data_IF_787530027192
#
_entry.id   IF_787530027192
#
_cell.length_a   1.000
_cell.length_b   1.000
_cell.length_c   1.000
_cell.angle_alpha   90.00
_cell.angle_beta   90.00
_cell.angle_gamma   90.00
#
_symmetry.space_group_name_H-M   'P 1'
#
loop_
_entity.id
_entity.type
_entity.pdbx_description
1 polymer ?
#
# COMPACT_ATOMS: atom_id res chain seq x y z
N UNK A 1 4.62 0.21 1.89
CA UNK A 1 3.29 -0.05 3.03
C UNK A 1 3.95 -1.58 3.59
N UNK A 2 3.22 -2.62 2.52
CA UNK A 2 3.92 -3.61 3.08
C UNK A 2 4.81 -4.26 3.67
N UNK A 3 5.77 -3.74 2.90
CA UNK A 3 7.25 -4.22 3.04
C UNK A 3 7.81 -3.54 4.13
N UNK A 4 7.09 -2.45 4.31
CA UNK A 4 7.56 -1.44 6.00
C UNK A 4 6.95 -2.54 6.97
N UNK A 5 5.70 -3.14 6.71
CA UNK A 5 5.42 -3.89 8.04
C UNK A 5 5.50 -4.96 8.21
N UNK A 6 6.35 -5.94 7.30
CA UNK A 6 7.16 -7.32 7.08
C UNK A 6 8.55 -6.95 7.44
N UNK A 7 9.30 -5.88 6.98
CA UNK A 7 10.11 -5.64 7.68
C UNK A 7 10.53 -5.39 9.03
N UNK A 8 9.31 -4.45 9.87
CA UNK A 8 9.08 -3.88 11.08
C UNK A 8 8.64 -5.35 11.86
N UNK A 9 8.28 -6.27 11.96
CA UNK A 9 7.45 -7.59 12.14
C UNK A 9 9.17 -8.23 12.05
N UNK A 10 9.99 -8.31 11.39
CA UNK A 10 11.30 -9.51 11.25
C UNK A 10 12.42 -8.21 12.08
N UNK A 11 12.00 -7.31 12.84
CA UNK A 11 13.17 -6.57 13.00
C UNK A 11 14.56 -6.11 12.19
N UNK A 12 13.71 -5.86 10.74
CA UNK A 12 14.73 -5.40 9.76
C UNK A 12 14.50 -4.12 8.92
N UNK A 13 15.89 -3.48 8.88
CA UNK A 13 15.67 -1.89 8.76
C UNK A 13 14.99 -1.87 7.11
N UNK A 14 14.68 -1.16 6.76
CA UNK A 14 14.26 -0.63 5.30
C UNK A 14 14.56 0.84 4.78
N UNK A 15 14.67 1.09 3.93
CA UNK A 15 14.38 2.05 2.83
C UNK A 15 13.72 2.54 2.31
N UNK A 16 12.76 3.40 1.68
CA UNK A 16 11.96 4.38 0.68
C UNK A 16 13.18 4.80 -0.53
N UNK A 17 12.69 4.45 -1.75
CA UNK A 17 13.88 4.71 -2.87
C UNK A 17 12.60 4.73 -4.23
N UNK A 18 12.96 5.66 -4.95
CA UNK A 18 12.42 5.82 -6.47
C UNK A 18 13.50 5.77 -7.35
N UNK A 19 13.12 5.52 -8.22
CA UNK A 19 14.44 5.50 -9.65
C UNK A 19 13.62 6.22 -10.31
N UNK A 20 14.28 7.61 -11.16
CA UNK A 20 13.74 8.11 -11.82
C UNK A 20 15.07 9.11 -12.97
N UNK A 21 14.39 9.83 -13.86
CA UNK A 21 15.21 9.77 -14.84
C UNK A 21 15.12 12.06 -14.58
N UNK A 22 15.44 12.79 -14.58
CA UNK A 22 16.16 14.28 -14.63
C UNK A 22 16.33 14.88 -15.74
N UNK A 23 16.28 16.13 -16.24
CA UNK A 23 16.83 16.62 -17.45
C UNK A 23 17.41 17.89 -16.63
N UNK A 24 18.72 18.01 -17.13
CA UNK A 24 19.57 19.63 -16.87
C UNK A 24 19.06 20.18 -18.32
N UNK A 25 18.35 20.23 -18.94
CA UNK A 25 18.06 21.22 -20.12
C UNK A 25 18.74 20.48 -21.38
N UNK A 26 19.96 20.35 -21.23
CA UNK A 26 20.25 19.39 -22.53
C UNK A 26 20.55 17.83 -22.45
N UNK A 27 20.84 17.15 -21.41
CA UNK A 27 20.07 15.62 -21.51
C UNK A 27 19.64 15.47 -20.31
N UNK A 28 19.11 14.00 -20.45
CA UNK A 28 18.43 13.15 -19.40
C UNK A 28 19.63 12.35 -18.83
N UNK A 29 19.20 12.41 -17.40
CA UNK A 29 20.12 11.41 -16.28
C UNK A 29 19.14 10.47 -15.82
N UNK A 30 19.89 8.90 -15.45
CA UNK A 30 19.29 8.33 -14.77
C UNK A 30 19.66 8.65 -13.39
N UNK A 31 18.62 8.69 -11.86
CA UNK A 31 19.23 8.41 -10.82
C UNK A 31 17.93 7.57 -10.17
N UNK A 32 18.37 7.57 -8.78
CA UNK A 32 17.64 6.64 -7.57
C UNK A 32 17.70 7.67 -6.40
N UNK A 33 16.70 7.72 -5.73
CA UNK A 33 16.49 8.92 -4.54
C UNK A 33 16.09 7.91 -3.43
N UNK A 34 16.73 8.10 -2.55
CA UNK A 34 16.64 7.05 -0.86
C UNK A 34 16.47 7.93 0.03
N UNK A 35 15.20 8.18 0.78
CA UNK A 35 15.09 8.38 1.96
C UNK A 35 15.76 8.43 3.24
N UNK A 36 15.82 9.58 3.99
CA UNK A 36 16.94 9.53 5.04
C UNK A 36 15.99 9.81 6.28
N UNK A 37 15.16 10.58 5.86
CA UNK A 37 14.38 11.50 7.13
C UNK A 37 12.74 11.88 6.48
N UNK A 38 11.83 11.69 7.47
CA UNK A 38 10.32 11.63 7.49
C UNK A 38 9.90 12.80 6.77
N UNK A 39 10.87 14.02 6.30
CA UNK A 39 10.68 15.14 5.58
C UNK A 39 11.37 14.85 4.11
N UNK A 40 12.52 13.92 3.76
CA UNK A 40 12.84 12.77 2.87
C UNK A 40 11.25 12.38 1.94
N UNK A 41 10.87 11.42 3.04
CA UNK A 41 9.58 10.75 2.53
C UNK A 41 8.49 12.01 1.97
N UNK A 42 8.04 13.01 2.89
CA UNK A 42 7.73 13.93 2.10
C UNK A 42 7.86 14.29 0.69
N UNK A 43 8.82 14.68 0.38
CA UNK A 43 9.63 14.94 -0.82
C UNK A 43 9.62 14.21 -1.60
N UNK A 44 10.13 12.95 -1.69
CA UNK A 44 10.09 11.56 -2.37
C UNK A 44 8.36 11.61 -2.77
N UNK A 45 7.76 12.00 -2.61
CA UNK A 45 6.10 11.82 -2.72
C UNK A 45 5.80 13.21 -3.76
N UNK A 46 6.40 13.97 -3.39
CA UNK A 46 6.13 15.33 -4.53
C UNK A 46 7.21 15.46 -5.67
N UNK A 47 8.52 15.04 -5.52
CA UNK A 47 9.27 14.21 -6.78
C UNK A 47 8.13 13.50 -7.32
N UNK A 48 7.79 12.39 -6.90
CA UNK A 48 6.91 11.40 -7.77
C UNK A 48 5.64 11.63 -8.17
N UNK A 49 5.16 12.80 -8.06
CA UNK A 49 3.84 13.76 -8.33
C UNK A 49 3.94 14.51 -9.64
N UNK A 50 5.41 15.17 -9.74
CA UNK A 50 6.03 15.91 -10.42
C UNK A 50 6.07 15.18 -11.47
N UNK A 51 6.97 13.89 -11.38
CA UNK A 51 6.57 13.10 -12.63
C UNK A 51 5.77 12.26 -13.19
N UNK A 52 4.81 11.87 -12.33
CA UNK A 52 4.06 10.80 -12.78
C UNK A 52 2.28 11.93 -13.10
N UNK A 53 2.23 13.24 -12.68
CA UNK A 53 0.99 13.51 -12.60
C UNK A 53 1.21 14.88 -13.42
N UNK A 54 2.47 15.61 -13.33
CA UNK A 54 2.66 17.28 -13.98
C UNK A 54 3.35 16.82 -15.00
N UNK A 55 4.01 15.60 -15.46
CA UNK A 55 4.95 15.79 -16.43
C UNK A 55 4.49 14.81 -17.65
N UNK A 56 4.38 14.86 -18.59
CA UNK A 56 4.03 14.17 -19.84
C UNK A 56 4.69 13.51 -19.70
N UNK A 57 6.36 13.40 -20.09
CA UNK A 57 7.56 12.61 -20.63
C UNK A 57 7.86 11.78 -19.27
N UNK A 58 7.33 12.16 -18.38
CA UNK A 58 8.29 11.37 -17.06
C UNK A 58 9.87 11.79 -16.68
N UNK A 59 9.58 12.87 -17.10
CA UNK A 59 10.93 13.42 -16.63
C UNK A 59 11.02 14.65 -15.93
N UNK A 60 11.70 14.39 -14.62
CA UNK A 60 11.92 15.76 -13.83
C UNK A 60 12.83 16.92 -14.18
N UNK A 61 12.25 18.20 -14.20
CA UNK A 61 13.36 19.28 -14.55
C UNK A 61 14.27 19.12 -12.88
N UNK A 62 15.52 19.39 -13.58
CA UNK A 62 16.46 19.58 -12.52
C UNK A 62 16.34 20.70 -11.49
N UNK A 63 16.09 21.78 -11.70
CA UNK A 63 15.73 22.73 -10.62
C UNK A 63 14.37 22.16 -9.44
N UNK A 64 13.57 21.44 -10.19
CA UNK A 64 12.34 20.77 -9.74
C UNK A 64 13.01 19.96 -9.00
N UNK A 65 14.01 19.19 -9.01
CA UNK A 65 14.50 18.03 -8.44
C UNK A 65 15.51 18.50 -7.61
N UNK A 66 15.98 19.58 -7.34
CA UNK A 66 16.95 20.54 -6.19
C UNK A 66 16.01 20.85 -5.07
N UNK A 67 15.20 21.32 -5.61
CA UNK A 67 14.23 21.89 -4.74
C UNK A 67 13.41 21.26 -3.88
N UNK A 68 13.59 19.74 -3.94
CA UNK A 68 12.87 18.68 -3.50
C UNK A 68 13.83 17.94 -2.74
N UNK A 69 15.33 17.60 -2.67
CA UNK A 69 16.22 17.05 -2.16
C UNK A 69 16.16 16.71 -1.15
N UNK A 70 16.17 17.87 -0.10
CA UNK A 70 16.68 17.72 1.73
C UNK A 70 15.92 16.13 2.08
N UNK A 71 17.04 15.83 2.90
CA UNK A 71 16.44 14.72 3.66
C UNK A 71 16.51 13.56 2.97
N UNK A 72 16.77 13.28 1.42
CA UNK A 72 17.14 12.03 1.07
C UNK A 72 18.38 11.89 0.33
N UNK A 73 18.73 11.02 -0.13
CA UNK A 73 20.17 10.94 -0.94
C UNK A 73 20.28 10.89 -2.54
N UNK A 74 21.03 11.09 -3.36
CA UNK A 74 20.87 10.82 -4.33
C UNK A 74 21.53 10.14 -5.06
N UNK A 75 21.29 9.25 -5.69
CA UNK A 75 22.60 7.92 -6.48
C UNK A 75 22.08 8.16 -7.53
N UNK A 76 23.27 9.17 -8.63
CA UNK A 76 23.55 8.62 -10.03
C UNK A 76 23.56 7.51 -10.91
N UNK A 77 23.18 7.40 -11.77
CA UNK A 77 22.95 5.85 -12.57
C UNK A 77 24.35 5.32 -12.96
N UNK A 78 24.62 3.73 -12.93
CA UNK A 78 25.97 3.30 -13.57
C UNK A 78 26.36 3.83 -14.85
N UNK A 79 25.38 4.88 -15.36
CA UNK A 79 25.93 5.66 -16.99
C UNK A 79 26.07 6.42 -16.90
N UNK A 80 25.96 7.33 -15.43
CA UNK A 80 26.42 8.47 -15.44
C UNK A 80 27.57 9.20 -15.08
N UNK A 81 28.83 8.82 -15.00
CA UNK A 81 30.58 9.19 -15.20
C UNK A 81 30.81 10.41 -16.07
N UNK A 82 30.66 10.01 -16.88
CA UNK A 82 30.88 10.92 -18.25
C UNK A 82 30.25 12.56 -17.87
N UNK A 83 28.92 11.94 -17.98
CA UNK A 83 28.15 13.22 -17.82
C UNK A 83 28.91 14.02 -16.16
N UNK A 84 28.97 13.06 -15.05
CA UNK A 84 29.48 13.60 -13.86
C UNK A 84 30.70 14.46 -14.04
N UNK A 85 32.04 14.09 -15.02
CA UNK A 85 32.75 14.79 -15.25
C UNK A 85 32.62 16.44 -16.34
N UNK A 86 31.44 16.10 -16.91
CA UNK A 86 31.53 17.31 -17.66
C UNK A 86 30.28 18.86 -17.10
N UNK A 87 29.77 18.52 -16.14
CA UNK A 87 28.65 18.94 -15.49
C UNK A 87 29.08 19.17 -13.76
N UNK A 88 29.96 19.28 -13.45
CA UNK A 88 31.13 19.28 -12.10
C UNK A 88 29.74 20.35 -11.56
N UNK A 89 29.88 21.38 -12.32
CA UNK A 89 28.96 22.79 -11.45
C UNK A 89 27.11 21.94 -10.79
N UNK A 90 26.77 21.59 -11.46
CA UNK A 90 25.37 20.93 -11.36
C UNK A 90 25.43 20.07 -10.07
N UNK A 91 26.62 19.13 -10.22
CA UNK A 91 26.73 17.82 -9.22
C UNK A 91 27.03 18.95 -7.94
N UNK A 92 27.91 20.27 -7.54
CA UNK A 92 28.09 20.82 -6.44
C UNK A 92 26.07 21.20 -6.17
N UNK A 93 25.49 21.20 -7.23
CA UNK A 93 24.13 21.78 -6.45
C UNK A 93 23.17 20.52 -6.44
N UNK A 94 23.68 19.50 -6.68
CA UNK A 94 23.35 18.28 -6.15
C UNK A 94 23.71 17.60 -4.90
N UNK A 95 24.89 18.14 -4.09
CA UNK A 95 25.45 18.35 -3.03
C UNK A 95 24.93 19.23 -2.41
N UNK A 96 24.50 20.11 -2.82
CA UNK A 96 24.06 21.29 -1.70
C UNK A 96 22.08 21.14 -1.42
N UNK A 97 21.95 20.29 -2.71
CA UNK A 97 20.49 20.15 -2.02
C UNK A 97 19.83 18.68 -1.60
N UNK A 98 21.27 17.59 -1.87
CA UNK A 98 20.83 16.17 -1.37
C UNK A 98 21.61 16.00 0.34
N UNK A 99 21.13 15.45 0.81
CA UNK A 99 22.25 14.87 1.96
C UNK A 99 23.33 14.30 1.66
N UNK A 100 23.67 13.57 0.73
CA UNK A 100 24.85 12.85 -0.02
C UNK A 100 24.25 12.43 -1.54
N UNK A 101 25.49 12.54 -1.97
CA UNK A 101 25.54 12.05 -3.53
C UNK A 101 26.36 11.01 -3.47
N UNK A 102 25.35 9.63 -4.39
CA UNK A 102 26.62 8.54 -5.00
C UNK A 102 26.48 8.06 -6.21
N UNK A 103 27.01 7.34 -6.88
CA UNK A 103 27.24 6.64 -8.05
C UNK A 103 26.94 5.21 -8.18
N UNK A 104 26.08 4.58 -8.67
CA UNK A 104 25.53 3.29 -9.16
C UNK A 104 26.63 2.63 -9.41
N UNK A 105 27.63 2.10 -8.56
CA UNK A 105 28.01 0.31 -8.90
C UNK A 105 27.24 -0.73 -9.25
N UNK A 106 27.08 -1.13 -10.76
CA UNK A 106 26.54 -2.42 -10.99
C UNK A 106 26.97 -2.98 -12.14
N UNK A 107 27.98 -4.32 -11.87
CA UNK A 107 28.74 -4.77 -13.05
C UNK A 107 27.78 -5.98 -13.20
N UNK A 108 26.50 -6.15 -12.90
CA UNK A 108 25.69 -7.55 -13.42
C UNK A 108 25.53 -7.56 -14.83
N UNK A 109 25.72 -6.68 -15.72
CA UNK A 109 25.56 -6.45 -17.12
C UNK A 109 26.73 -7.17 -17.48
N UNK A 110 28.47 -6.95 -16.59
CA UNK A 110 29.10 -7.25 -17.60
C UNK A 110 28.89 -8.85 -17.98
N UNK A 111 28.47 -9.60 -17.29
CA UNK A 111 28.63 -11.31 -17.43
C UNK A 111 27.66 -11.55 -18.43
N UNK A 112 26.66 -10.88 -18.80
CA UNK A 112 25.37 -11.07 -19.60
C UNK A 112 25.82 -11.79 -20.98
N UNK A 113 24.83 -12.33 -21.49
CA UNK A 113 25.36 -12.63 -22.83
C UNK A 113 25.65 -11.34 -24.01
N UNK A 114 25.35 -10.53 -23.60
CA UNK A 114 25.11 -9.26 -24.34
C UNK A 114 26.09 -8.24 -23.32
N UNK A 115 27.12 -7.79 -23.16
CA UNK A 115 28.00 -7.41 -22.54
C UNK A 115 27.99 -6.27 -22.60
N UNK A 116 27.49 -5.34 -22.09
CA UNK A 116 26.92 -3.84 -22.26
C UNK A 116 28.57 -3.28 -21.61
N UNK A 117 29.30 -2.88 -22.39
CA UNK A 117 30.56 -1.98 -22.86
C UNK A 117 30.72 -0.75 -22.15
N UNK A 118 28.86 -0.37 -22.48
CA UNK A 118 28.95 1.06 -22.32
C UNK A 118 29.33 0.76 -20.31
N UNK A 119 28.31 0.05 -19.78
CA UNK A 119 28.70 0.18 -18.41
C UNK A 119 30.24 0.21 -17.92
N UNK A 120 30.93 -0.87 -18.48
CA UNK A 120 32.15 -1.29 -17.94
C UNK A 120 33.18 -0.03 -18.62
N UNK A 121 32.91 0.60 -19.64
CA UNK A 121 33.74 2.24 -20.16
C UNK A 121 33.38 3.21 -18.75
N UNK A 122 31.86 3.19 -18.30
CA UNK A 122 31.45 4.40 -17.17
C UNK A 122 31.49 4.07 -15.89
N UNK A 123 31.81 2.61 -15.15
CA UNK A 123 32.83 2.34 -14.30
C UNK A 123 34.48 2.44 -14.02
N UNK A 124 34.77 2.44 -15.28
CA UNK A 124 36.40 2.49 -15.55
C UNK A 124 36.81 4.22 -15.13
N UNK A 125 36.06 5.06 -16.03
CA UNK A 125 35.89 6.16 -15.90
C UNK A 125 35.50 6.74 -14.59
N UNK A 126 34.67 6.19 -14.07
CA UNK A 126 33.94 6.99 -12.39
C UNK A 126 35.30 6.47 -11.73
N UNK A 127 35.94 5.50 -11.74
CA UNK A 127 37.30 5.35 -10.50
C UNK A 127 38.50 5.95 -11.06
N UNK A 128 38.22 5.79 -12.24
CA UNK A 128 39.31 6.93 -12.99
C UNK A 128 39.51 8.43 -12.75
N UNK A 129 38.51 9.37 -12.41
CA UNK A 129 38.31 10.33 -12.75
C UNK A 129 37.37 10.74 -11.57
N UNK A 130 36.72 10.48 -10.78
CA UNK A 130 35.94 10.69 -9.98
C UNK A 130 35.61 10.47 -8.85
N UNK A 131 36.48 9.06 -8.57
CA UNK A 131 36.92 8.35 -7.19
C UNK A 131 37.64 8.67 -6.20
N UNK A 132 37.95 9.21 -5.08
CA UNK A 132 38.78 10.23 -4.60
C UNK A 132 39.16 11.62 -4.74
N UNK A 133 38.47 12.25 -6.12
CA UNK A 133 38.65 13.51 -6.53
C UNK A 133 37.28 14.38 -6.38
N UNK A 134 36.17 13.88 -6.18
CA UNK A 134 34.95 14.85 -6.20
C UNK A 134 34.54 14.03 -5.36
N UNK A 135 33.16 14.60 -4.67
CA UNK A 135 32.48 13.81 -3.38
C UNK A 135 31.13 13.01 -3.68
N UNK A 136 31.52 12.58 -4.73
CA UNK A 136 30.60 11.74 -5.32
C UNK A 136 30.93 9.98 -5.21
N UNK A 137 30.58 9.32 -4.28
CA UNK A 137 30.59 8.78 -3.05
C UNK A 137 30.41 6.60 -4.09
N UNK A 138 31.37 5.64 -4.21
CA UNK A 138 30.45 4.60 -5.23
C UNK A 138 29.48 3.92 -4.26
N UNK A 139 28.39 3.00 -4.18
CA UNK A 139 27.73 2.07 -3.61
C UNK A 139 27.31 1.43 -4.27
N UNK A 140 27.51 -0.03 -3.70
CA UNK A 140 27.03 -1.12 -4.81
C UNK A 140 25.39 -1.13 -4.56
N UNK A 141 24.78 -1.00 -5.19
CA UNK A 141 23.35 -1.06 -5.95
C UNK A 141 22.80 -1.84 -7.31
N UNK A 142 22.83 -2.98 -6.91
CA UNK A 142 22.07 -3.44 -8.11
C UNK A 142 20.81 -3.85 -8.64
N UNK A 143 20.39 -3.88 -9.73
CA UNK A 143 19.12 -4.05 -10.48
C UNK A 143 18.56 -5.32 -10.38
N UNK A 144 18.46 -5.80 -8.95
CA UNK A 144 17.83 -7.46 -9.29
C UNK A 144 16.41 -7.45 -9.42
N UNK A 145 15.63 -8.33 -10.48
CA UNK A 145 14.42 -8.04 -10.17
C UNK A 145 13.84 -9.46 -10.43
N UNK A 146 14.68 -10.80 -10.05
CA UNK A 146 14.28 -11.85 -9.66
C UNK A 146 15.23 -12.58 -8.31
N UNK A 147 14.65 -13.84 -8.36
CA UNK A 147 15.77 -14.26 -7.16
C UNK A 147 16.69 -14.98 -7.63
N UNK A 148 16.42 -16.00 -8.47
CA UNK A 148 17.27 -17.24 -8.97
C UNK A 148 17.97 -16.07 -10.86
N UNK A 149 19.07 -16.94 -11.50
CA UNK A 149 19.42 -16.58 -13.09
C UNK A 149 18.11 -17.50 -13.94
N UNK A 150 17.58 -18.61 -13.43
CA UNK A 150 16.61 -19.47 -14.27
C UNK A 150 14.85 -18.58 -14.46
N UNK A 151 14.99 -17.83 -13.25
CA UNK A 151 13.88 -16.88 -13.40
C UNK A 151 13.88 -15.34 -14.50
N UNK A 152 14.85 -15.70 -15.21
CA UNK A 152 14.91 -14.65 -16.00
C UNK A 152 13.72 -14.66 -17.00
N UNK A 153 13.34 -16.05 -17.59
CA UNK A 153 12.43 -16.05 -18.80
C UNK A 153 11.01 -15.98 -18.13
N UNK A 154 10.98 -16.05 -16.46
CA UNK A 154 9.52 -15.82 -16.08
C UNK A 154 9.56 -14.28 -15.88
N UNK A 155 10.47 -13.20 -15.78
CA UNK A 155 10.01 -12.22 -16.06
C UNK A 155 10.08 -11.29 -17.55
N UNK A 156 10.54 -12.42 -18.18
CA UNK A 156 10.36 -12.19 -19.70
C UNK A 156 8.98 -12.10 -20.37
N UNK A 157 8.25 -13.54 -19.87
CA UNK A 157 6.84 -13.85 -20.08
C UNK A 157 5.67 -12.56 -18.68
N UNK A 158 6.06 -12.19 -17.75
CA UNK A 158 5.69 -11.18 -16.98
C UNK A 158 5.69 -9.53 -18.05
N UNK A 159 6.82 -9.44 -18.68
CA UNK A 159 6.83 -8.24 -19.12
C UNK A 159 6.29 -8.35 -20.58
N UNK A 160 5.82 -9.31 -21.29
CA UNK A 160 5.55 -9.39 -22.95
C UNK A 160 3.61 -9.34 -22.23
N UNK A 161 3.00 -9.91 -20.87
CA UNK A 161 1.67 -9.67 -20.45
C UNK A 161 1.42 -8.31 -20.07
N UNK A 162 2.01 -7.82 -19.11
CA UNK A 162 2.24 -6.11 -18.87
C UNK A 162 2.11 -5.52 -19.75
N UNK A 163 2.78 -5.44 -21.09
CA UNK A 163 3.29 -3.91 -21.53
C UNK A 163 3.01 -4.85 -23.36
N UNK A 164 2.93 -5.70 -23.05
CA UNK A 164 2.76 -6.34 -25.13
C UNK A 164 4.30 -6.84 -25.56
N UNK A 165 4.93 -6.42 -25.00
CA UNK A 165 6.81 -6.35 -25.36
C UNK A 165 7.34 -6.71 -24.62
N UNK A 166 8.28 -7.37 -24.96
CA UNK A 166 9.31 -7.96 -24.28
C UNK A 166 10.63 -6.74 -24.42
N UNK A 167 11.15 -6.63 -23.30
CA UNK A 167 12.10 -6.17 -23.20
C UNK A 167 12.82 -6.98 -22.98
N UNK A 168 14.16 -7.25 -23.23
CA UNK A 168 15.48 -8.13 -23.73
C UNK A 168 15.89 -7.80 -21.81
N UNK A 169 15.87 -8.81 -21.18
CA UNK A 169 16.65 -9.06 -19.83
C UNK A 169 17.65 -9.65 -19.91
N UNK A 170 19.16 -9.42 -19.51
CA UNK A 170 19.66 -10.33 -18.74
C UNK A 170 19.65 -11.18 -18.01
N UNK A 171 20.07 -12.03 -17.88
CA UNK A 171 20.06 -13.36 -16.88
C UNK A 171 20.74 -12.92 -15.57
N UNK A 172 21.67 -11.76 -15.88
CA UNK A 172 22.38 -11.44 -14.72
C UNK A 172 21.82 -10.64 -13.77
N UNK A 173 20.33 -10.13 -14.07
CA UNK A 173 19.75 -9.19 -12.82
C UNK A 173 19.38 -10.37 -12.02
N UNK A 174 19.44 -11.26 -11.25
CA UNK A 174 19.35 -12.01 -10.47
C UNK A 174 20.00 -11.52 -9.34
N UNK A 175 19.13 -11.61 -7.70
CA UNK A 175 19.74 -11.52 -6.63
C UNK A 175 21.12 -12.15 -6.45
N UNK A 176 22.02 -11.55 -6.21
CA UNK A 176 23.34 -11.72 -6.32
C UNK A 176 24.09 -11.97 -4.49
N UNK A 177 24.50 -13.09 -4.67
CA UNK A 177 25.52 -12.94 -3.12
C UNK A 177 26.35 -12.00 -2.78
N UNK A 178 27.64 -11.81 -1.77
CA UNK A 178 28.14 -11.14 -1.66
C UNK A 178 29.36 -11.52 -2.47
N UNK A 179 29.85 -12.94 -2.68
CA UNK A 179 30.83 -13.25 -2.78
C UNK A 179 30.31 -13.44 -4.71
N UNK A 180 29.55 -13.38 -5.42
CA UNK A 180 29.54 -13.41 -6.91
C UNK A 180 29.34 -11.63 -7.22
N UNK A 181 29.24 -11.00 -5.97
CA UNK A 181 29.40 -9.45 -6.13
C UNK A 181 30.52 -9.16 -6.09
N UNK A 182 31.63 -9.86 -5.23
CA UNK A 182 33.14 -8.81 -5.43
C UNK A 182 33.47 -10.20 -6.12
N UNK A 183 33.22 -11.16 -6.91
CA UNK A 183 33.88 -11.90 -7.79
C UNK A 183 33.91 -10.56 -9.18
N UNK A 184 33.04 -10.17 -9.68
CA UNK A 184 32.63 -8.91 -10.87
C UNK A 184 33.21 -7.82 -10.29
N UNK A 185 33.93 -7.36 -9.34
CA UNK A 185 34.97 -6.91 -8.94
C UNK A 185 36.41 -7.07 -9.88
N UNK A 186 36.49 -8.06 -8.58
CA UNK A 186 37.99 -8.77 -9.27
C UNK A 186 37.98 -9.52 -10.39
N UNK A 187 36.79 -9.81 -11.19
CA UNK A 187 37.04 -10.05 -12.89
C UNK A 187 37.26 -8.17 -13.81
N UNK A 188 36.39 -7.09 -12.61
CA UNK A 188 36.94 -6.13 -13.79
C UNK A 188 37.66 -5.30 -13.38
N UNK A 189 38.13 -5.02 -12.51
CA UNK A 189 39.06 -4.27 -12.10
C UNK A 189 40.31 -5.01 -12.07
N UNK A 190 41.73 -3.73 -12.40
CA UNK A 190 43.04 -4.36 -12.39
C UNK A 190 43.61 -4.53 -11.13
N UNK A 191 43.84 -5.65 -10.44
CA UNK A 191 44.55 -5.43 -8.96
C UNK A 191 45.92 -4.78 -9.04
N UNK A 192 46.79 -4.68 -9.88
CA UNK A 192 47.93 -4.14 -10.34
C UNK A 192 47.52 -2.60 -9.86
N UNK A 193 46.06 -1.97 -9.97
CA UNK A 193 45.77 -0.28 -9.98
C UNK A 193 45.00 -0.66 -8.79
N UNK A 194 44.55 -1.16 -8.48
CA UNK A 194 43.47 -0.88 -7.27
C UNK A 194 43.40 -2.06 -6.26
N UNK A 195 43.50 -1.49 -4.95
CA UNK A 195 42.87 -2.81 -3.74
C UNK A 195 41.23 -2.95 -4.29
N UNK A 196 40.97 -4.20 -4.48
CA UNK A 196 39.37 -5.08 -4.89
C UNK A 196 38.79 -4.68 -3.84
N UNK A 197 39.72 -4.94 -2.30
CA UNK A 197 38.97 -5.73 -1.17
C UNK A 197 38.58 -4.13 -0.88
N UNK A 198 39.77 -3.11 -0.43
CA UNK A 198 39.04 -2.03 0.47
C UNK A 198 37.88 -1.25 -1.15
N UNK A 199 37.91 -1.67 -2.33
CA UNK A 199 37.21 -1.13 -2.99
C UNK A 199 36.05 -1.43 -3.19
N UNK A 200 35.85 -2.75 -2.70
CA UNK A 200 34.43 -3.48 -2.34
C UNK A 200 33.80 -2.93 -1.41
N UNK A 201 34.52 -3.52 0.18
CA UNK A 201 34.45 -3.14 1.16
C UNK A 201 33.37 -1.60 0.91
N UNK A 202 33.86 -0.27 0.24
CA UNK A 202 33.80 0.99 0.55
C UNK A 202 32.26 0.96 -0.17
N UNK A 203 32.76 0.28 -1.11
CA UNK A 203 31.04 0.31 -2.32
C UNK A 203 29.65 -0.52 -1.36
N UNK A 204 30.22 -1.67 -0.03
CA UNK A 204 29.27 -2.54 0.49
C UNK A 204 28.82 -1.10 1.93
N UNK A 205 29.82 -0.76 2.55
CA UNK A 205 29.82 0.04 3.53
C UNK A 205 28.94 1.49 3.11
N UNK A 206 29.09 2.06 1.68
CA UNK A 206 27.78 3.31 1.65
C UNK A 206 26.70 2.57 1.40
N UNK A 207 26.55 1.44 0.91
CA UNK A 207 24.89 0.74 0.83
C UNK A 207 24.57 0.64 2.18
N UNK A 208 25.49 0.43 3.10
CA UNK A 208 24.97 -0.39 4.38
C UNK A 208 24.53 1.17 5.12
N UNK A 209 25.46 2.36 4.93
CA UNK A 209 25.13 3.80 5.04
C UNK A 209 23.71 4.63 4.79
N UNK A 210 23.24 4.33 3.61
CA UNK A 210 21.76 4.49 3.35
C UNK A 210 21.24 4.29 3.93
N UNK A 211 21.21 2.23 4.62
CA UNK A 211 19.81 2.00 5.24
C UNK A 211 20.03 2.10 6.81
N UNK A 212 21.73 2.79 7.46
CA UNK A 212 21.49 2.93 8.61
C UNK A 212 20.77 4.33 8.93
N UNK A 213 20.89 5.23 8.08
CA UNK A 213 20.49 6.62 8.36
C UNK A 213 19.52 6.15 7.39
N UNK A 214 18.42 5.66 7.12
CA UNK A 214 17.08 5.92 6.70
C UNK A 214 16.22 5.32 7.89
N UNK A 215 14.75 6.60 8.24
CA UNK A 215 14.74 6.76 9.64
C UNK A 215 13.30 6.95 9.58
N UNK A 216 12.39 7.13 7.79
CA UNK A 216 11.17 7.36 7.66
C UNK A 216 10.29 6.13 7.69
N UNK A 217 9.22 6.33 8.04
CA UNK A 217 8.10 5.21 8.05
C UNK A 217 7.15 6.13 6.96
N UNK A 218 6.03 5.37 6.45
CA UNK A 218 4.36 5.63 6.51
C UNK A 218 3.97 5.37 7.86
N UNK A 219 2.89 6.66 8.16
CA UNK A 219 2.17 6.43 9.51
C UNK A 219 0.80 6.06 8.85
N UNK A 220 0.38 4.77 9.60
CA UNK A 220 -0.91 4.26 8.81
C UNK A 220 -2.30 4.43 10.07
N UNK A 221 -1.81 4.86 10.95
CA UNK A 221 -2.92 5.33 11.78
C UNK A 221 -4.03 6.08 11.91
N UNK A 222 -3.86 6.97 10.74
CA UNK A 222 -5.13 8.22 10.78
C UNK A 222 -6.25 7.58 9.14
N UNK A 223 -6.99 7.45 9.90
CA UNK A 223 -8.41 7.35 8.64
C UNK A 223 -8.02 8.76 7.85
N UNK A 224 -8.02 8.42 6.96
CA UNK A 224 -7.98 10.02 5.66
C UNK A 224 -9.63 9.30 5.33
N UNK A 225 -10.80 9.10 5.66
CA UNK A 225 -12.07 9.10 4.94
C UNK A 225 -12.60 10.50 5.23
N UNK A 226 -12.81 10.87 3.82
CA UNK A 226 -13.15 11.79 3.92
C UNK A 226 -14.37 12.17 5.11
N UNK A 227 -14.43 13.88 5.28
CA UNK A 227 -15.86 13.75 6.06
C UNK A 227 -16.73 14.37 4.92
N UNK A 228 -18.54 14.39 5.60
CA UNK A 228 -19.20 14.64 4.86
C UNK A 228 -19.55 16.58 5.66
N UNK A 229 -18.98 17.83 4.84
CA UNK A 229 -19.22 18.97 4.98
C UNK A 229 -20.84 19.15 4.81
N UNK A 230 -21.95 19.02 5.62
CA UNK A 230 -23.07 19.85 5.64
C UNK A 230 -22.82 21.28 5.10
N UNK A 231 -24.20 21.25 4.58
CA UNK A 231 -24.47 22.87 3.90
C UNK A 231 -25.53 23.26 5.22
N UNK A 232 -25.17 24.65 5.31
CA UNK A 232 -26.11 25.22 6.55
C UNK A 232 -27.71 24.50 6.77
N UNK A 233 -28.61 24.69 5.82
CA UNK A 233 -29.91 24.14 5.67
C UNK A 233 -29.76 22.76 6.02
N UNK A 234 -28.95 22.12 5.88
CA UNK A 234 -28.62 20.18 6.55
C UNK A 234 -28.47 20.26 7.73
N UNK A 235 -27.52 21.11 8.04
CA UNK A 235 -27.18 21.16 9.83
C UNK A 235 -28.12 22.06 10.51
N UNK A 236 -29.24 22.87 10.00
CA UNK A 236 -30.01 23.19 10.36
C UNK A 236 -31.38 22.48 11.03
N UNK A 237 -31.78 21.41 9.74
CA UNK A 237 -32.46 20.43 9.55
C UNK A 237 -32.19 19.20 10.80
N UNK A 238 -30.80 18.75 10.38
CA UNK A 238 -30.33 17.29 10.92
C UNK A 238 -29.73 17.33 12.19
N UNK A 239 -28.95 18.41 12.25
CA UNK A 239 -27.46 19.07 13.39
C UNK A 239 -26.72 18.32 13.37
N UNK A 240 -26.20 16.70 12.53
CA UNK A 240 -25.24 16.38 12.68
C UNK A 240 -25.14 15.12 11.21
N UNK A 241 -24.06 15.25 11.10
CA UNK A 241 -23.98 14.27 9.44
C UNK A 241 -24.97 12.66 9.88
N UNK A 242 -24.45 12.16 11.29
CA UNK A 242 -24.93 10.95 12.13
C UNK A 242 -26.43 11.07 11.72
N UNK A 243 -26.88 12.01 12.14
CA UNK A 243 -28.66 11.93 12.25
C UNK A 243 -29.14 11.97 11.49
N UNK A 244 -28.49 12.56 9.98
CA UNK A 244 -28.87 13.07 8.61
C UNK A 244 -29.45 11.57 7.99
N UNK A 245 -27.99 10.49 8.14
CA UNK A 245 -27.64 9.46 7.76
C UNK A 245 -28.84 8.87 8.01
N UNK A 246 -29.12 8.84 9.54
CA UNK A 246 -29.87 7.75 10.08
C UNK A 246 -32.14 8.58 9.31
N UNK A 247 -32.12 9.44 9.65
CA UNK A 247 -33.35 10.18 8.98
C UNK A 247 -33.23 10.02 7.21
N UNK A 248 -32.35 9.74 6.62
CA UNK A 248 -32.03 9.68 5.26
C UNK A 248 -32.61 8.27 4.79
N UNK A 249 -32.08 7.15 5.77
CA UNK A 249 -32.50 5.64 5.84
C UNK A 249 -33.61 5.57 6.08
N UNK A 250 -34.31 6.02 7.11
CA UNK A 250 -35.75 5.47 7.78
C UNK A 250 -36.78 6.62 6.51
N UNK A 251 -36.46 7.34 5.56
CA UNK A 251 -37.16 8.17 4.60
C UNK A 251 -37.41 7.27 3.45
N UNK A 252 -35.92 6.64 3.20
CA UNK A 252 -35.69 5.76 2.35
C UNK A 252 -36.75 4.55 2.39
N UNK A 253 -36.78 3.94 3.44
CA UNK A 253 -37.88 2.95 3.74
C UNK A 253 -38.69 3.31 3.73
N UNK A 254 -39.39 3.94 4.36
CA UNK A 254 -41.04 4.46 4.00
C UNK A 254 -41.23 4.72 2.21
N UNK A 255 -40.38 5.39 1.91
CA UNK A 255 -40.44 5.63 0.36
C UNK A 255 -40.89 4.42 -0.64
N UNK A 256 -39.66 3.23 -0.60
CA UNK A 256 -39.57 2.30 -1.06
C UNK A 256 -39.55 1.25 -0.93
N UNK A 257 -40.12 1.16 0.83
CA UNK A 257 -40.67 -0.61 1.26
C UNK A 257 -42.04 -0.49 1.20
N UNK A 258 -42.61 -1.38 0.39
CA UNK A 258 -44.18 -1.37 0.94
C UNK A 258 -44.25 -1.55 2.90
N UNK A 259 -44.87 -1.54 3.07
CA UNK A 259 -45.84 -1.74 5.03
C UNK A 259 -45.36 -2.93 5.75
N UNK A 260 -46.26 -3.18 4.75
CA UNK A 260 -45.91 -5.17 4.63
C UNK A 260 -44.86 -6.03 5.05
N UNK A 261 -43.78 -5.13 4.46
CA UNK A 261 -42.29 -5.69 4.21
C UNK A 261 -41.22 -4.79 5.35
N UNK A 262 -41.49 -3.93 5.67
CA UNK A 262 -40.75 -3.00 6.56
C UNK A 262 -39.96 -3.62 7.89
N UNK A 263 -40.73 -4.50 8.38
CA UNK A 263 -39.84 -5.10 9.68
C UNK A 263 -38.70 -5.91 8.76
N UNK A 264 -39.08 -7.03 8.19
CA UNK A 264 -37.98 -7.38 7.48
C UNK A 264 -36.72 -6.31 7.01
N UNK A 265 -37.23 -5.33 6.15
CA UNK A 265 -36.17 -4.14 5.56
C UNK A 265 -35.26 -3.84 6.98
N UNK A 266 -36.42 -3.77 8.02
CA UNK A 266 -35.70 -2.83 9.41
C UNK A 266 -34.70 -3.71 9.60
N UNK A 267 -34.93 -4.49 10.51
CA UNK A 267 -33.48 -5.61 10.67
C UNK A 267 -32.36 -5.95 9.58
N UNK A 268 -32.23 -5.79 8.72
CA UNK A 268 -31.24 -6.06 7.34
C UNK A 268 -30.72 -3.96 7.56
N UNK A 269 -31.61 -3.41 7.55
CA UNK A 269 -31.49 -2.10 7.78
C UNK A 269 -30.17 -1.30 8.96
N UNK A 270 -31.14 -2.33 10.18
CA UNK A 270 -29.92 -2.12 11.34
C UNK A 270 -28.89 -3.08 11.25
N UNK A 271 -28.48 -4.10 11.36
CA UNK A 271 -27.28 -4.98 10.54
C UNK A 271 -26.37 -4.22 9.99
N UNK A 272 -26.88 -3.85 8.83
CA UNK A 272 -26.24 -3.44 7.94
C UNK A 272 -25.61 -1.80 8.32
N UNK A 273 -26.16 -0.80 9.02
CA UNK A 273 -26.02 0.50 9.68
C UNK A 273 -25.13 0.22 10.83
N UNK A 274 -24.77 -0.73 11.75
CA UNK A 274 -24.02 -1.17 12.54
C UNK A 274 -23.13 -1.58 11.93
N UNK A 275 -22.98 -2.46 11.30
CA UNK A 275 -21.54 -2.30 10.58
C UNK A 275 -20.74 -1.16 9.70
N UNK A 276 -21.50 -0.28 8.97
CA UNK A 276 -21.15 1.20 8.53
C UNK A 276 -20.40 2.06 9.54
N UNK A 277 -21.47 2.28 10.75
CA UNK A 277 -21.06 3.00 11.86
C UNK A 277 -19.67 2.75 12.38
N UNK A 278 -19.89 1.64 12.66
CA UNK A 278 -18.46 0.66 13.62
C UNK A 278 -17.39 0.78 12.80
N UNK A 279 -17.46 0.69 11.28
CA UNK A 279 -16.52 0.76 10.17
C UNK A 279 -15.90 2.50 10.03
N UNK A 280 -16.39 3.68 10.60
CA UNK A 280 -16.42 4.93 10.33
C UNK A 280 -16.87 5.18 8.56
N UNK A 281 -17.87 4.97 8.50
CA UNK A 281 -17.71 4.46 6.84
C UNK A 281 -19.45 5.72 6.61
N UNK A 282 -19.86 5.93 7.30
CA UNK A 282 -21.00 6.65 7.56
C UNK A 282 -21.33 8.13 6.31
N UNK A 283 -19.90 9.20 7.41
CA UNK A 283 -19.56 10.34 5.78
C UNK A 283 -19.58 9.84 4.39
N UNK A 284 -18.32 8.37 4.28
CA UNK A 284 -18.27 8.90 2.55
C UNK A 284 -19.72 8.03 2.08
N UNK A 285 -20.71 7.45 2.77
CA UNK A 285 -22.41 7.05 2.24
C UNK A 285 -22.17 8.38 1.98
N UNK A 286 -22.69 9.41 2.82
CA UNK A 286 -23.33 10.84 2.46
C UNK A 286 -22.50 11.35 1.36
N UNK A 287 -21.33 10.92 1.26
CA UNK A 287 -20.65 11.72 -0.22
C UNK A 287 -21.67 11.59 -1.15
N UNK A 288 -21.18 9.89 -1.53
CA UNK A 288 -21.57 9.35 -2.16
C UNK A 288 -23.20 9.87 -2.81
N UNK A 289 -23.81 10.10 -1.29
CA UNK A 289 -25.57 9.97 -1.77
C UNK A 289 -25.39 11.98 -2.29
N UNK A 290 -24.55 12.07 -2.19
CA UNK A 290 -24.93 13.45 -2.22
C UNK A 290 -24.21 14.13 -3.87
N UNK A 291 -23.01 13.33 -4.22
CA UNK A 291 -22.82 13.10 -5.66
C UNK A 291 -23.93 13.12 -6.35
N UNK A 292 -24.10 11.62 -6.25
CA UNK A 292 -25.52 10.94 -6.55
C UNK A 292 -26.68 12.20 -6.92
N UNK A 293 -27.18 12.90 -6.00
CA UNK A 293 -28.29 13.75 -6.01
C UNK A 293 -27.86 14.83 -6.75
N UNK A 294 -26.47 15.17 -6.97
CA UNK A 294 -26.07 16.46 -8.00
C UNK A 294 -25.98 15.75 -9.14
N UNK A 295 -25.97 15.20 -9.52
CA UNK A 295 -25.57 14.25 -10.53
C UNK A 295 -27.22 14.39 -11.31
N UNK A 296 -28.16 13.78 -10.32
CA UNK A 296 -29.74 13.54 -10.79
C UNK A 296 -30.20 15.22 -11.13
N UNK A 297 -30.02 15.95 -10.50
CA UNK A 297 -30.46 17.32 -10.38
C UNK A 297 -29.92 18.39 -11.72
N UNK A 298 -28.61 17.83 -12.08
CA UNK A 298 -27.97 18.50 -12.90
C UNK A 298 -28.01 17.65 -14.21
N UNK A 299 -29.26 16.70 -14.51
CA UNK A 299 -29.79 15.47 -15.53
C UNK A 299 -28.53 14.79 -16.40
N UNK A 300 -27.84 14.38 -15.15
CA UNK A 300 -26.45 13.66 -15.64
C UNK A 300 -27.69 11.92 -14.88
N UNK A 301 -27.14 10.89 -15.99
CA UNK A 301 -27.53 9.63 -15.85
C UNK A 301 -26.50 8.80 -14.59
N UNK A 302 -27.33 8.38 -13.83
CA UNK A 302 -26.63 7.57 -12.86
C UNK A 302 -27.04 6.25 -12.99
N UNK A 303 -25.97 4.99 -13.20
CA UNK A 303 -26.70 4.17 -13.51
C UNK A 303 -26.73 3.48 -12.26
N UNK A 304 -27.57 2.14 -11.95
CA UNK A 304 -27.96 1.13 -11.10
C UNK A 304 -27.53 1.01 -10.34
N UNK A 305 -26.20 0.82 -10.42
CA UNK A 305 -25.37 0.50 -9.48
C UNK A 305 -23.66 -0.55 -9.80
N UNK A 306 -22.92 -0.48 -9.32
CA UNK A 306 -21.59 -1.20 -9.69
C UNK A 306 -21.34 -2.32 -9.09
N UNK A 307 -20.30 -3.24 -9.23
CA UNK A 307 -19.97 -4.35 -8.51
C UNK A 307 -20.98 -4.66 -7.17
N UNK A 308 -20.03 -4.85 -6.09
CA UNK A 308 -21.04 -5.66 -4.81
C UNK A 308 -21.82 -4.58 -4.24
N UNK A 309 -21.53 -2.91 -4.19
CA UNK A 309 -21.83 -2.26 -3.50
C UNK A 309 -23.99 -2.37 -4.05
N UNK A 310 -24.51 -3.18 -5.00
CA UNK A 310 -25.48 -3.67 -5.36
C UNK A 310 -26.16 -4.68 -4.49
N UNK A 311 -25.59 -5.02 -3.58
CA UNK A 311 -25.63 -6.04 -2.70
C UNK A 311 -26.29 -5.09 -0.58
N UNK A 312 -25.90 -3.91 -0.95
CA UNK A 312 -25.86 -3.22 0.13
C UNK A 312 -27.33 -2.09 0.52
N UNK A 313 -28.44 -3.03 1.30
CA UNK A 313 -29.67 -2.13 1.62
C UNK A 313 -29.36 -0.63 1.94
N UNK A 314 -28.42 -0.36 2.54
CA UNK A 314 -28.56 0.84 2.94
C UNK A 314 -28.42 2.15 1.77
N UNK A 315 -27.27 1.60 0.57
CA UNK A 315 -26.89 2.29 -0.89
C UNK A 315 -28.46 2.35 -1.56
N UNK A 316 -29.06 1.40 -1.55
CA UNK A 316 -30.65 1.62 -1.97
C UNK A 316 -31.41 2.41 -1.36
N UNK A 317 -31.32 1.93 0.23
CA UNK A 317 -32.39 3.39 0.70
C UNK A 317 -32.32 4.45 0.72
N UNK A 318 -30.73 5.01 0.37
CA UNK A 318 -30.35 5.99 -0.12
C UNK A 318 -30.42 6.68 -1.42
N UNK A 319 -30.75 5.47 -2.30
CA UNK A 319 -30.41 5.74 -3.77
C UNK A 319 -29.43 6.35 -4.20
N UNK A 320 -28.28 5.50 -3.80
CA UNK A 320 -26.72 5.49 -4.28
C UNK A 320 -26.92 4.28 -5.10
N UNK A 321 -27.37 3.24 -5.05
CA UNK A 321 -28.03 2.37 -5.89
C UNK A 321 -29.46 2.10 -6.31
N UNK A 322 -29.58 1.45 -7.32
CA UNK A 322 -31.63 1.19 -8.15
C UNK A 322 -32.05 -0.06 -7.92
N UNK A 323 -31.29 -0.96 -7.13
CA UNK A 323 -31.87 -2.58 -7.24
C UNK A 323 -31.54 -2.78 -5.66
N UNK A 324 -32.66 -3.13 -5.72
CA UNK A 324 -33.41 -3.87 -3.94
C UNK A 324 -32.64 -5.08 -4.24
N UNK A 325 -31.41 -5.23 -2.81
CA UNK A 325 -31.16 -6.21 -2.62
C UNK A 325 -31.89 -7.70 -2.05
N UNK A 326 -32.78 -7.45 -1.32
CA UNK A 326 -33.34 -7.96 -0.04
C UNK A 326 -34.36 -8.67 -1.33
N UNK A 327 -34.58 -8.32 -2.46
CA UNK A 327 -35.65 -8.70 -3.78
C UNK A 327 -34.92 -9.49 -4.63
N UNK A 328 -33.71 -9.99 -4.74
CA UNK A 328 -32.72 -10.84 -5.79
C UNK A 328 -31.35 -11.59 -4.46
N UNK A 329 -31.90 -11.63 -3.52
CA UNK A 329 -30.82 -11.87 -2.38
C UNK A 329 -29.46 -12.08 -2.11
N UNK A 330 -29.40 -10.59 -2.61
CA UNK A 330 -27.95 -10.13 -2.60
C UNK A 330 -27.46 -10.28 -0.98
N UNK A 331 -25.62 -10.80 -0.97
CA UNK A 331 -25.12 -10.50 0.10
C UNK A 331 -24.05 -9.40 0.35
N UNK A 332 -24.90 -8.69 1.36
CA UNK A 332 -23.99 -6.98 1.75
C UNK A 332 -22.64 -7.42 2.01
N UNK A 333 -22.43 -9.12 2.92
CA UNK A 333 -20.67 -9.21 2.97
C UNK A 333 -19.74 -9.03 1.55
N UNK A 334 -20.50 -9.38 0.37
CA UNK A 334 -19.67 -8.91 -0.78
C UNK A 334 -19.27 -8.00 -0.88
N UNK A 335 -20.63 -6.61 -0.31
CA UNK A 335 -20.01 -5.07 -0.40
C UNK A 335 -18.48 -5.06 0.94
N UNK A 336 -19.11 -5.06 2.24
CA UNK A 336 -18.68 -5.02 3.13
C UNK A 336 -18.45 -6.16 4.46
N UNK A 337 -17.23 -6.94 4.20
CA UNK A 337 -17.23 -7.48 5.33
C UNK A 337 -16.35 -7.23 6.38
N UNK A 338 -17.37 -7.15 7.33
CA UNK A 338 -16.93 -7.38 8.75
C UNK A 338 -15.30 -7.00 9.20
N UNK A 339 -14.96 -8.68 8.92
CA UNK A 339 -13.37 -9.07 9.31
C UNK A 339 -12.10 -8.06 8.64
N UNK A 340 -12.86 -8.06 7.16
CA UNK A 340 -11.57 -7.01 6.19
C UNK A 340 -12.07 -5.82 6.81
N UNK A 341 -12.95 -5.64 7.74
CA UNK A 341 -13.38 -3.77 8.23
C UNK A 341 -12.60 -4.09 9.81
N UNK A 342 -11.90 -5.02 10.00
CA UNK A 342 -10.96 -5.10 11.20
C UNK A 342 -12.30 -5.17 12.41
N UNK A 343 -13.41 -5.35 12.47
CA UNK A 343 -14.46 -5.27 13.37
C UNK A 343 -13.92 -6.95 14.17
N UNK A 344 -13.45 -7.95 13.62
CA UNK A 344 -13.62 -9.54 13.85
C UNK A 344 -11.88 -9.50 13.41
N UNK A 345 -11.46 -9.92 14.87
CA UNK A 345 -10.24 -10.71 14.62
C UNK A 345 -10.43 -11.60 13.19
N UNK A 346 -9.04 -11.74 11.79
CA UNK A 346 -8.78 -12.01 10.75
C UNK A 346 -8.44 -13.36 11.43
N UNK A 347 -8.84 -14.53 11.82
CA UNK A 347 -8.93 -15.97 11.62
C UNK A 347 -8.53 -16.08 10.10
N UNK A 348 -7.49 -16.47 9.70
CA UNK A 348 -7.12 -17.06 8.38
C UNK A 348 -7.64 -18.02 7.80
N UNK A 349 -8.80 -18.64 7.62
CA UNK A 349 -9.52 -19.75 7.46
C UNK A 349 -9.06 -20.37 6.20
N UNK A 350 -7.99 -21.36 6.66
CA UNK A 350 -7.61 -22.55 5.41
C UNK A 350 -8.91 -22.53 4.45
N UNK A 351 -9.05 -22.21 3.34
CA UNK A 351 -10.22 -22.41 2.40
C UNK A 351 -9.37 -23.72 1.71
N UNK A 352 -9.60 -25.17 2.13
CA UNK A 352 -9.01 -26.26 1.93
C UNK A 352 -9.12 -27.08 2.62
N UNK A 353 -9.95 -27.20 3.51
CA UNK A 353 -9.78 -28.43 4.27
C UNK A 353 -11.54 -28.64 4.39
N UNK A 354 -12.05 -30.21 3.76
CA UNK A 354 -13.24 -30.76 4.09
C UNK A 354 -14.11 -30.49 4.62
N UNK A 355 -15.29 -29.25 4.77
CA UNK A 355 -16.36 -28.93 5.73
C UNK A 355 -17.09 -29.88 6.28
N UNK A 356 -17.32 -30.99 6.24
CA UNK A 356 -18.16 -32.33 6.32
C UNK A 356 -17.80 -32.57 7.49
N UNK A 357 -16.45 -32.60 7.87
CA UNK A 357 -15.83 -33.57 9.55
C UNK A 357 -16.16 -32.49 10.37
N UNK A 358 -16.51 -31.10 10.72
CA UNK A 358 -16.12 -30.03 11.72
C UNK A 358 -17.62 -29.79 12.65
N UNK A 359 -17.65 -30.06 14.04
CA UNK A 359 -18.84 -30.07 14.53
C UNK A 359 -19.10 -28.56 14.78
N UNK A 360 -20.38 -27.74 14.39
CA UNK A 360 -20.39 -26.15 14.54
C UNK A 360 -21.62 -25.92 15.41
N UNK A 361 -20.94 -25.40 16.13
CA UNK A 361 -22.59 -24.70 17.47
C UNK A 361 -23.34 -23.49 16.47
N UNK A 362 -24.68 -23.18 16.37
CA UNK A 362 -24.94 -22.13 16.19
C UNK A 362 -25.56 -21.09 17.26
N UNK A 363 -25.13 -19.89 16.90
CA UNK A 363 -25.40 -18.80 17.87
C UNK A 363 -26.10 -17.57 17.30
N UNK A 364 -27.24 -16.94 17.92
CA UNK A 364 -27.90 -16.01 17.43
C UNK A 364 -27.29 -15.07 18.02
N UNK A 365 -27.04 -14.03 17.86
CA UNK A 365 -26.53 -12.85 18.37
C UNK A 365 -27.68 -12.13 18.56
N UNK A 366 -27.07 -10.67 19.72
CA UNK A 366 -28.67 -9.76 19.73
C UNK A 366 -29.02 -8.86 18.80
N UNK A 367 -28.08 -8.58 17.41
CA UNK A 367 -28.37 -8.07 16.21
C UNK A 367 -29.41 -9.12 15.60
N UNK A 368 -30.27 -10.41 15.86
CA UNK A 368 -31.05 -11.30 15.32
C UNK A 368 -29.99 -11.96 14.26
N UNK A 369 -28.58 -12.49 14.05
CA UNK A 369 -28.04 -12.85 13.32
C UNK A 369 -27.50 -13.86 14.03
N UNK A 370 -27.69 -15.28 13.22
CA UNK A 370 -26.72 -16.43 13.47
C UNK A 370 -25.63 -16.96 13.07
N UNK A 371 -24.76 -17.18 13.32
CA UNK A 371 -23.42 -17.03 13.10
C UNK A 371 -23.21 -18.94 13.74
N UNK A 372 -22.49 -19.34 12.24
CA UNK A 372 -21.34 -20.71 12.81
C UNK A 372 -19.95 -20.93 13.20
N UNK A 373 -19.94 -21.45 14.49
CA UNK A 373 -18.94 -21.37 15.29
C UNK A 373 -18.68 -23.23 15.42
N UNK A 374 -16.89 -22.99 15.02
CA UNK A 374 -16.30 -24.05 15.02
C UNK A 374 -16.35 -24.51 16.57
N UNK A 375 -16.99 -25.91 17.08
CA UNK A 375 -16.92 -25.94 18.55
C UNK A 375 -15.49 -25.98 19.28
N UNK A 376 -14.44 -26.14 18.86
CA UNK A 376 -13.42 -26.00 19.39
C UNK A 376 -12.04 -24.13 19.31
N UNK A 377 -13.22 -23.54 18.70
CA UNK A 377 -12.78 -22.28 18.62
C UNK A 377 -12.29 -21.68 19.89
N UNK A 378 -11.33 -20.92 20.01
CA UNK A 378 -11.18 -19.91 21.33
C UNK A 378 -12.14 -18.92 21.36
N UNK A 379 -12.99 -18.32 21.98
CA UNK A 379 -13.45 -16.82 21.98
C UNK A 379 -12.90 -16.18 23.42
N UNK A 380 -12.81 -15.32 23.37
CA UNK A 380 -13.21 -13.99 24.54
C UNK A 380 -14.49 -13.73 24.98
N UNK A 381 -15.06 -13.90 26.21
CA UNK A 381 -16.33 -13.63 26.30
C UNK A 381 -16.21 -12.96 28.01
N UNK A 382 -17.20 -12.28 27.81
CA UNK A 382 -17.75 -11.53 28.96
C UNK A 382 -19.06 -12.23 30.13
N UNK A 383 -18.97 -12.89 31.21
CA UNK A 383 -20.52 -12.93 31.84
C UNK A 383 -20.83 -12.20 32.24
N UNK A 384 -22.21 -12.05 32.80
CA UNK A 384 -22.86 -10.91 33.90
C UNK A 384 -22.54 -11.19 34.80
N UNK A 385 -21.57 -10.28 35.60
CA UNK A 385 -21.37 -10.45 37.08
C UNK A 385 -19.84 -10.86 36.98
N UNK A 386 -18.75 -10.87 36.28
CA UNK A 386 -17.04 -11.23 36.21
C UNK A 386 -17.12 -9.59 36.02
N UNK A 387 -15.88 -10.03 36.61
CA UNK A 387 -15.11 -7.90 36.58
C UNK A 387 -14.07 -8.37 34.97
N UNK A 388 -13.31 -9.40 35.17
CA UNK A 388 -12.51 -9.77 33.43
C UNK A 388 -13.25 -10.90 32.76
N UNK A 389 -12.46 -10.79 31.41
CA UNK A 389 -12.80 -11.58 30.10
C UNK A 389 -12.25 -12.20 30.78
N UNK A 390 -12.74 -13.72 29.69
CA UNK A 390 -12.22 -14.80 29.75
C UNK A 390 -11.77 -15.63 28.66
N UNK A 391 -11.26 -16.44 28.06
CA UNK A 391 -10.95 -17.10 27.11
C UNK A 391 -12.09 -18.65 27.49
N UNK A 392 -12.81 -19.00 26.58
CA UNK A 392 -13.45 -20.20 26.89
C UNK A 392 -13.37 -20.92 24.73
N UNK A 393 -13.82 -22.36 25.18
CA UNK A 393 -14.32 -23.22 23.58
C UNK A 393 -15.31 -22.73 23.39
N UNK A 394 -15.87 -22.81 22.26
CA UNK A 394 -17.14 -22.14 21.65
C UNK A 394 -17.98 -23.07 22.06
N UNK A 395 -18.36 -24.35 22.62
CA UNK A 395 -18.87 -24.89 22.82
C UNK A 395 -19.12 -25.48 24.56
N UNK A 396 -18.32 -24.39 24.80
CA UNK A 396 -18.68 -24.03 26.31
C UNK A 396 -19.38 -22.71 26.78
N UNK A 397 -19.99 -21.90 25.48
CA UNK A 397 -20.82 -20.83 25.83
C UNK A 397 -22.47 -21.18 26.63
N UNK A 398 -22.65 -19.85 26.51
CA UNK A 398 -23.95 -19.82 27.59
C UNK A 398 -24.63 -18.44 26.73
N UNK A 399 -26.24 -19.08 27.20
CA UNK A 399 -27.12 -17.48 26.74
C UNK A 399 -26.31 -16.56 27.77
N UNK A 400 -26.49 -15.36 27.13
CA UNK A 400 -26.36 -14.02 27.60
C UNK A 400 -24.86 -14.05 27.82
N UNK A 401 -23.93 -14.65 27.35
CA UNK A 401 -22.56 -14.27 27.63
C UNK A 401 -22.11 -13.46 26.21
N UNK A 402 -21.27 -12.21 26.42
CA UNK A 402 -20.96 -11.37 26.20
C UNK A 402 -19.66 -11.54 24.95
N UNK A 403 -19.87 -11.77 23.89
CA UNK A 403 -18.38 -11.99 23.33
C UNK A 403 -17.45 -11.06 22.95
N UNK A 404 -16.40 -10.78 22.99
CA UNK A 404 -15.41 -9.59 22.97
C UNK A 404 -14.96 -9.66 21.76
N UNK A 405 -15.08 -8.30 20.92
CA UNK A 405 -14.10 -8.95 19.82
C UNK A 405 -12.99 -8.00 20.02
N UNK A 406 -11.79 -8.26 19.33
CA UNK A 406 -10.54 -7.06 19.61
C UNK A 406 -10.36 -5.57 19.78
N UNK A 407 -11.69 -5.11 19.08
CA UNK A 407 -12.20 -4.18 19.30
C UNK A 407 -12.42 -3.17 21.05
N UNK A 408 -11.82 -2.65 21.97
CA UNK A 408 -12.77 -2.69 23.25
C UNK A 408 -13.88 -2.43 23.10
N UNK A 409 -14.69 -1.79 22.37
CA UNK A 409 -16.10 -1.33 22.07
C UNK A 409 -17.09 -1.88 21.63
N UNK A 410 -16.78 -3.90 20.84
CA UNK A 410 -17.60 -4.43 20.22
C UNK A 410 -18.27 -5.11 21.11
N UNK A 411 -19.39 -5.33 21.85
CA UNK A 411 -19.86 -6.66 22.23
C UNK A 411 -20.89 -7.01 21.84
N UNK A 412 -21.20 -8.28 21.63
CA UNK A 412 -22.79 -9.10 21.22
C UNK A 412 -22.91 -10.32 22.19
N UNK A 413 -23.99 -9.51 22.74
CA UNK A 413 -24.80 -10.53 23.92
C UNK A 413 -25.36 -11.42 23.28
N UNK A 414 -25.10 -13.28 23.34
CA UNK A 414 -25.92 -14.38 22.86
C UNK A 414 -27.34 -14.70 23.59
N UNK A 415 -28.09 -14.07 22.86
CA UNK A 415 -29.51 -14.34 22.45
C UNK A 415 -30.04 -16.20 22.36
N UNK A 416 -29.43 -16.93 21.96
CA UNK A 416 -29.60 -18.73 22.26
C UNK A 416 -28.76 -19.21 21.02
N UNK A 417 -28.50 -20.55 21.32
CA UNK A 417 -27.06 -21.20 20.92
C UNK A 417 -27.77 -22.24 20.76
#
# INVERSE_FOLDING_TARGET
YNLQKECEAAGLKYVFGYSLVFSDGERTVGAKVYVQSQKGLRNLLRIQKAIMVDSTDKIIPLEELLNRGEGNVIVLDKYSSFWITENQDIVKDLQGAFDCVFWQVDLSEYKAERIDIKVLEAAKHYFDNIYGKMDVYPVLLTDAYYLDEDDAKNKIILNKVAEGAAHEQSNQQYFKDVDEQYQLFADTFDADKWDIDILFQECCDNSMDILEHANARFENNRNFMPKYDMTPEEQAKYGTSHNMFIQLLEEGLQRLVPPEQQDKYRKQMEYERYIIESTNNVDYLLVQYDTCNWARRNNILVGCGRGSAAGCLLLYLLGITLIDPMRYDLIFERFLLPERAGLYPAKTTIIGEDLESKEYIEVELDCGKVIKIDKDAQLIIKREGEEEPRIIYADELETNDDILFDNKDLIFTINEI
#
